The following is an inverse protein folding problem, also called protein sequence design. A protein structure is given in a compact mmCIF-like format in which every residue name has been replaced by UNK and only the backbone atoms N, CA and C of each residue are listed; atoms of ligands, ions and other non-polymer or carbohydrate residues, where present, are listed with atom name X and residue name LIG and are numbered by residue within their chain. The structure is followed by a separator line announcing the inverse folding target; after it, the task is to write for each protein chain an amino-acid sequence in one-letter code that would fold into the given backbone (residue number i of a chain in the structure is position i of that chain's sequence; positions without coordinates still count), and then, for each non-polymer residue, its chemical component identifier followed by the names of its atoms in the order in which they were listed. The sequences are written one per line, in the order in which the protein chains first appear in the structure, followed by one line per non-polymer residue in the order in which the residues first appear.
data_IF_536281503599
#
_entry.id   IF_536281503599
#
_cell.length_a   1.000
_cell.length_b   1.000
_cell.length_c   1.000
_cell.angle_alpha   90.00
_cell.angle_beta   90.00
_cell.angle_gamma   90.00
#
_symmetry.space_group_name_H-M   'P 1'
#
loop_
_entity.id
_entity.type
_entity.pdbx_description
1 polymer ?
#
# COMPACT_ATOMS: atom_id res chain seq x y z
N UNK A 1 52.44 -2.08 -15.95
CA UNK A 1 51.61 -2.80 -16.66
C UNK A 1 50.79 -3.82 -15.82
N UNK A 2 51.18 -4.19 -14.70
CA UNK A 2 50.16 -5.00 -13.69
C UNK A 2 49.23 -4.10 -12.91
N UNK A 3 49.60 -3.46 -12.36
CA UNK A 3 49.34 -2.32 -11.43
C UNK A 3 47.70 -1.86 -12.10
N UNK A 4 48.20 -1.54 -13.06
CA UNK A 4 46.99 -0.24 -14.06
C UNK A 4 45.40 -1.25 -14.71
N UNK A 5 45.68 -2.81 -14.85
CA UNK A 5 44.88 -3.44 -15.00
C UNK A 5 43.83 -3.87 -13.90
N UNK A 6 45.04 -4.16 -12.69
CA UNK A 6 44.36 -4.64 -11.46
C UNK A 6 43.40 -3.77 -10.97
N UNK A 7 43.62 -2.13 -11.09
CA UNK A 7 42.52 -1.20 -10.42
C UNK A 7 41.56 -0.77 -11.59
N UNK A 8 41.84 -0.96 -12.87
CA UNK A 8 40.50 -0.80 -13.76
C UNK A 8 39.69 -2.43 -13.66
N UNK A 9 40.36 -3.51 -13.05
CA UNK A 9 39.25 -4.50 -12.44
C UNK A 9 38.40 -4.04 -11.66
N UNK A 10 39.09 -3.63 -10.47
CA UNK A 10 38.85 -3.30 -9.46
C UNK A 10 37.26 -2.21 -9.32
N UNK A 11 38.13 -1.01 -9.94
CA UNK A 11 37.00 0.04 -10.06
C UNK A 11 35.48 -0.50 -10.81
N UNK A 12 35.91 -1.64 -12.16
CA UNK A 12 34.93 -1.86 -12.55
C UNK A 12 33.75 -2.94 -11.60
N UNK A 13 34.45 -4.29 -11.06
CA UNK A 13 33.88 -4.68 -10.27
C UNK A 13 33.26 -3.72 -9.21
N UNK A 14 33.30 -2.49 -8.41
CA UNK A 14 33.17 -2.02 -7.97
C UNK A 14 31.50 -1.03 -8.62
N UNK A 15 31.42 -0.92 -9.92
CA UNK A 15 30.61 0.02 -10.19
C UNK A 15 29.38 -1.23 -10.66
N UNK A 16 29.68 -2.34 -11.49
CA UNK A 16 28.92 -3.46 -11.95
C UNK A 16 28.41 -3.94 -10.36
N UNK A 17 29.25 -3.40 -9.86
CA UNK A 17 28.46 -4.94 -7.87
C UNK A 17 27.47 -3.67 -7.87
N UNK A 18 27.70 -2.47 -7.24
CA UNK A 18 26.66 -0.84 -7.20
C UNK A 18 25.44 -1.63 -8.12
N UNK A 19 25.52 -1.05 -9.63
CA UNK A 19 24.35 -1.63 -10.57
C UNK A 19 23.58 -2.66 -10.65
N UNK A 20 24.82 -3.85 -10.12
CA UNK A 20 23.56 -5.12 -9.49
C UNK A 20 22.48 -5.18 -8.30
N UNK A 21 23.31 -4.06 -7.66
CA UNK A 21 22.82 -3.91 -6.14
C UNK A 21 21.49 -3.09 -6.19
N UNK A 22 21.85 -1.90 -6.90
CA UNK A 22 20.52 -1.16 -7.61
C UNK A 22 19.62 -2.08 -8.12
N UNK A 23 19.97 -2.91 -8.92
CA UNK A 23 18.48 -3.52 -9.64
C UNK A 23 18.12 -4.48 -8.86
N UNK A 24 18.83 -5.07 -7.63
CA UNK A 24 18.00 -6.12 -6.68
C UNK A 24 17.30 -5.15 -5.39
N UNK A 25 17.55 -4.16 -5.50
CA UNK A 25 17.00 -3.01 -4.21
C UNK A 25 15.69 -2.77 -5.39
N UNK A 26 15.47 -2.09 -6.68
CA UNK A 26 14.48 -1.48 -7.07
C UNK A 26 13.01 -3.20 -7.10
N UNK A 27 13.99 -4.01 -7.59
CA UNK A 27 12.78 -5.31 -7.55
C UNK A 27 12.86 -5.71 -6.69
N UNK A 28 13.11 -5.81 -5.34
CA UNK A 28 12.91 -5.93 -4.49
C UNK A 28 11.57 -4.91 -3.93
N UNK A 29 11.77 -4.05 -3.68
CA UNK A 29 11.21 -2.66 -3.75
C UNK A 29 10.02 -2.93 -4.23
N UNK A 30 10.23 -2.90 -5.60
CA UNK A 30 8.72 -3.58 -6.03
C UNK A 30 8.10 -4.36 -5.62
N UNK A 31 8.46 -5.71 -5.22
CA UNK A 31 8.13 -6.38 -5.00
C UNK A 31 7.40 -6.12 -3.74
N UNK A 32 7.90 -5.52 -2.74
CA UNK A 32 7.30 -5.01 -1.16
C UNK A 32 5.97 -4.46 -1.40
N UNK A 33 5.73 -3.23 -2.87
CA UNK A 33 4.69 -2.74 -3.27
C UNK A 33 3.63 -3.33 -3.75
N UNK A 34 3.80 -4.19 -4.70
CA UNK A 34 3.05 -5.14 -5.37
C UNK A 34 2.26 -6.20 -3.96
N UNK A 35 3.09 -6.78 -3.25
CA UNK A 35 2.45 -7.29 -1.79
C UNK A 35 1.56 -6.48 -1.10
N UNK A 36 1.92 -5.14 -0.52
CA UNK A 36 1.28 -4.33 0.21
C UNK A 36 -0.29 -3.83 -0.48
N UNK A 37 0.23 -3.41 -2.04
CA UNK A 37 -1.29 -3.07 -2.68
C UNK A 37 -2.22 -4.29 -2.95
N UNK A 38 -1.74 -5.10 -2.81
CA UNK A 38 -3.19 -7.06 -3.12
C UNK A 38 -3.83 -6.38 -1.40
N UNK A 39 -3.20 -5.99 -0.74
CA UNK A 39 -3.89 -6.20 0.68
C UNK A 39 -4.87 -4.57 1.02
N UNK A 40 -4.01 -3.57 0.45
CA UNK A 40 -5.26 -2.66 0.16
C UNK A 40 -6.22 -2.73 -0.70
N UNK A 41 -6.46 -3.34 -1.83
CA UNK A 41 -7.28 -3.35 -2.60
C UNK A 41 -8.42 -4.83 -2.28
N UNK A 42 -7.71 -5.45 -1.10
CA UNK A 42 -8.75 -6.72 -0.35
C UNK A 42 -9.25 -6.46 0.68
N UNK A 43 -8.69 -5.09 1.59
CA UNK A 43 -9.44 -4.27 2.11
C UNK A 43 -10.10 -3.32 1.78
N UNK A 44 -9.75 -2.41 0.50
CA UNK A 44 -11.31 -1.69 0.45
C UNK A 44 -12.52 -2.64 -0.11
N UNK A 45 -12.03 -3.19 -0.87
CA UNK A 45 -12.87 -4.39 -1.46
C UNK A 45 -13.92 -4.93 -0.08
N UNK A 46 -13.95 -5.38 1.48
CA UNK A 46 -14.23 -5.66 2.33
C UNK A 46 -15.23 -4.65 3.06
N UNK A 47 -14.40 -3.59 2.81
CA UNK A 47 -15.23 -2.01 3.65
C UNK A 47 -16.18 -2.26 2.51
N UNK A 48 -16.00 -1.91 1.29
CA UNK A 48 -17.09 -1.72 0.06
C UNK A 48 -18.32 -3.19 0.63
N UNK A 49 -17.77 -4.28 0.52
CA UNK A 49 -18.93 -5.20 1.10
C UNK A 49 -19.79 -4.66 2.14
N UNK A 50 -19.03 -4.74 3.18
CA UNK A 50 -19.82 -4.70 4.32
C UNK A 50 -20.63 -2.82 4.22
N UNK A 51 -20.21 -1.83 3.63
CA UNK A 51 -20.94 -0.69 3.23
C UNK A 51 -22.07 -0.89 2.49
N UNK A 52 -22.12 -1.71 1.75
CA UNK A 52 -23.27 -2.26 0.52
C UNK A 52 -23.82 -3.46 1.43
N UNK A 53 -23.66 -4.20 2.52
CA UNK A 53 -24.75 -4.45 3.48
C UNK A 53 -25.46 -3.64 3.82
N UNK A 54 -25.02 -2.41 4.61
CA UNK A 54 -25.48 -1.47 5.54
C UNK A 54 -26.38 -0.90 4.27
N UNK A 55 -26.78 -0.59 3.03
CA UNK A 55 -27.53 0.19 2.19
C UNK A 55 -27.05 1.09 1.84
N UNK A 56 -26.29 1.50 2.37
CA UNK A 56 -25.46 2.84 2.66
C UNK A 56 -24.46 3.33 1.14
N UNK A 57 -24.42 4.41 0.44
CA UNK A 57 -23.95 5.20 -0.36
C UNK A 57 -22.44 5.96 0.22
N UNK A 58 -21.75 5.96 -1.01
CA UNK A 58 -19.87 6.28 -0.35
C UNK A 58 -19.62 7.59 0.10
N UNK A 59 -20.77 8.75 0.14
CA UNK A 59 -20.83 10.01 0.35
C UNK A 59 -21.24 9.48 1.89
N UNK A 60 -22.43 8.80 2.18
CA UNK A 60 -22.82 8.35 3.29
C UNK A 60 -22.05 8.09 4.21
N UNK A 61 -21.42 6.88 3.73
CA UNK A 61 -20.39 6.48 5.04
C UNK A 61 -19.21 7.52 5.24
N UNK A 62 -18.86 8.50 4.26
CA UNK A 62 -17.73 9.44 4.11
C UNK A 62 -18.44 10.61 5.09
N UNK A 63 -19.76 10.75 5.01
CA UNK A 63 -20.49 11.93 6.16
C UNK A 63 -20.21 11.13 7.48
N UNK A 64 -20.98 9.93 8.01
CA UNK A 64 -20.96 9.16 9.32
C UNK A 64 -19.40 9.41 9.50
N UNK A 65 -18.21 8.89 8.72
CA UNK A 65 -17.03 9.03 9.22
C UNK A 65 -16.45 10.11 9.08
N UNK A 66 -16.76 11.17 8.88
CA UNK A 66 -16.25 12.84 9.10
C UNK A 66 -15.62 12.44 8.20
N UNK A 67 -14.44 11.88 6.83
CA UNK A 67 -13.63 11.88 6.23
C UNK A 67 -14.08 12.60 4.65
N UNK A 68 -13.39 12.76 3.99
CA UNK A 68 -13.09 13.48 2.37
C UNK A 68 -13.92 12.35 2.24
N UNK A 69 -15.04 12.45 1.11
CA UNK A 69 -15.70 11.39 -0.17
C UNK A 69 -14.42 11.03 -0.76
N UNK A 70 -13.39 11.39 -1.10
CA UNK A 70 -12.50 11.26 -2.02
C UNK A 70 -11.75 10.02 -0.92
N UNK A 71 -10.99 10.22 0.17
CA UNK A 71 -10.52 9.32 0.89
C UNK A 71 -11.78 7.66 0.62
N UNK A 72 -12.99 8.04 1.17
CA UNK A 72 -13.45 6.79 0.85
C UNK A 72 -13.33 6.44 -0.47
N UNK A 73 -13.33 6.81 -1.51
CA UNK A 73 -13.32 6.14 -2.75
C UNK A 73 -11.89 5.96 -3.22
N UNK A 74 -10.92 6.62 -2.89
CA UNK A 74 -9.50 5.75 -2.72
C UNK A 74 -9.34 4.64 -2.14
N UNK A 75 -9.92 4.38 -0.49
CA UNK A 75 -9.59 3.43 0.23
C UNK A 75 -10.62 2.35 0.03
N UNK A 76 -11.71 2.18 -0.81
CA UNK A 76 -12.19 1.25 -1.45
C UNK A 76 -11.86 1.08 -2.35
N UNK A 77 -11.31 1.83 -3.50
CA UNK A 77 -10.48 0.97 -4.85
C UNK A 77 -8.48 0.75 -4.48
N UNK A 78 -8.60 0.65 -3.27
CA UNK A 78 -7.16 0.05 -2.98
C UNK A 78 -6.27 1.26 -3.27
N UNK A 79 -6.59 2.04 -3.72
CA UNK A 79 -5.34 3.08 -4.02
C UNK A 79 -4.37 4.27 -3.14
N UNK A 80 -5.28 4.58 -2.24
CA UNK A 80 -4.26 4.71 -0.93
C UNK A 80 -4.02 3.46 0.29
N UNK A 81 -3.26 4.21 1.28
CA UNK A 81 -2.88 3.73 2.30
C UNK A 81 -3.63 4.53 3.30
N UNK A 82 -4.67 3.39 3.70
CA UNK A 82 -5.23 4.68 5.07
C UNK A 82 -4.63 4.86 6.19
N UNK A 83 -5.05 6.22 6.88
CA UNK A 83 -4.43 5.95 8.35
C UNK A 83 -5.00 5.07 9.08
N UNK A 84 -4.60 4.58 10.37
CA UNK A 84 -5.56 3.75 11.12
C UNK A 84 -6.19 4.59 11.62
N UNK A 85 -6.61 5.97 11.95
CA UNK A 85 -7.60 6.75 12.49
C UNK A 85 -8.70 7.10 11.69
N UNK A 86 -8.08 7.03 9.85
CA UNK A 86 -9.07 6.93 8.48
C UNK A 86 -9.95 5.49 8.78
N UNK A 87 -9.37 4.13 9.46
CA UNK A 87 -9.80 3.02 9.12
C UNK A 87 -10.82 2.93 10.68
N UNK A 88 -10.02 3.98 11.98
CA UNK A 88 -11.33 3.81 12.82
C UNK A 88 -12.26 4.41 12.83
N UNK A 89 -12.33 5.08 12.48
CA UNK A 89 -13.41 5.87 11.68
C UNK A 89 -14.67 5.76 10.61
N UNK A 90 -13.79 4.61 9.63
CA UNK A 90 -14.81 3.89 9.22
C UNK A 90 -15.13 2.44 9.71
N UNK A 91 -14.75 2.18 10.45
CA UNK A 91 -15.13 1.02 11.44
C UNK A 91 -16.43 1.36 12.69
N UNK A 92 -15.75 2.36 13.13
CA UNK A 92 -17.01 3.10 13.65
C UNK A 92 -18.42 3.76 13.12
N UNK A 93 -18.80 4.46 11.61
CA UNK A 93 -19.33 4.83 11.16
C UNK A 93 -20.23 3.25 10.21
N UNK A 94 -19.54 2.26 10.31
CA UNK A 94 -20.07 0.59 10.11
C UNK A 94 -20.56 0.19 10.79
N UNK A 95 -20.37 0.27 12.43
CA UNK A 95 -21.06 0.18 13.70
C UNK A 95 -20.01 -1.59 13.69
N UNK A 96 -18.77 -1.59 12.93
CA UNK A 96 -17.78 -2.75 13.59
C UNK A 96 -16.65 -2.80 14.32
N UNK A 97 -16.14 -3.80 14.55
CA UNK A 97 -14.55 -3.21 15.16
C UNK A 97 -14.06 -3.11 14.51
N UNK A 98 -12.93 -2.69 14.57
CA UNK A 98 -11.75 -2.12 13.48
C UNK A 98 -10.77 -3.79 13.30
N UNK A 99 -10.71 -4.61 14.43
CA UNK A 99 -10.90 -5.98 13.80
C UNK A 99 -11.58 -6.93 13.06
N UNK A 100 -12.60 -6.74 12.86
CA UNK A 100 -13.55 -7.25 11.75
C UNK A 100 -13.30 -6.44 10.27
N UNK A 101 -12.94 -4.70 10.83
CA UNK A 101 -12.57 -4.28 9.56
C UNK A 101 -11.34 -4.43 8.47
N UNK A 102 -10.33 -5.46 9.38
CA UNK A 102 -9.02 -5.36 8.66
C UNK A 102 -9.11 -6.71 7.97
N UNK A 103 -9.62 -7.64 8.90
CA UNK A 103 -9.80 -9.22 8.41
C UNK A 103 -10.66 -9.65 6.80
N UNK A 104 -9.91 -9.69 5.98
CA UNK A 104 -9.73 -9.64 4.60
C UNK A 104 -8.74 -10.14 3.52
#
# INVERSE_FOLDING_TARGET
MTYTIITIITIGNNLYHKNILAVYLIVAKQQIRVRYQKHLIKLGKHIRTIRESHGISQEQLAADAEIPYSSVNEIEAGKTNPTVASLMAIAEALEISLSELVDH
#
